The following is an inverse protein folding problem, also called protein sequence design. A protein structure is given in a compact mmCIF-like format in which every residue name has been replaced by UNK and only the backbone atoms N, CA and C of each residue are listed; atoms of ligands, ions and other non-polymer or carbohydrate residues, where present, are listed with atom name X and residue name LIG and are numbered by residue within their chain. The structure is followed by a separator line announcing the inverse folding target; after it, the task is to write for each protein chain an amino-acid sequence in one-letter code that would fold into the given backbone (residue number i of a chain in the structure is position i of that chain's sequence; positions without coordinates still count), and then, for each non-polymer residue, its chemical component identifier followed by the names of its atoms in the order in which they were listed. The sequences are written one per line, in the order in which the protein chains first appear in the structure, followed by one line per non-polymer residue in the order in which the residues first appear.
data_IF_098135265520
#
_entry.id   IF_098135265520
#
_cell.length_a   1.000
_cell.length_b   1.000
_cell.length_c   1.000
_cell.angle_alpha   90.00
_cell.angle_beta   90.00
_cell.angle_gamma   90.00
#
_symmetry.space_group_name_H-M   'P 1'
#
loop_
_entity.id
_entity.type
_entity.pdbx_description
1 polymer ?
#
# COMPACT_ATOMS: atom_id res chain seq x y z
N UNK A 1 -7.25 6.14 10.50
CA UNK A 1 -8.45 6.56 10.51
C UNK A 1 -9.56 5.22 10.77
N UNK A 2 -10.44 5.99 11.39
CA UNK A 2 -11.61 4.75 11.50
C UNK A 2 -11.13 3.83 12.81
N UNK A 3 -9.83 3.12 12.72
CA UNK A 3 -9.58 2.42 13.60
C UNK A 3 -10.14 1.10 13.70
N UNK A 4 -11.47 1.12 13.15
CA UNK A 4 -12.06 -0.30 13.15
C UNK A 4 -11.84 -1.54 11.88
N UNK A 5 -11.49 -2.96 12.98
CA UNK A 5 -11.02 -3.89 11.93
C UNK A 5 -9.55 -4.25 12.01
N UNK A 6 -8.39 -2.91 12.51
CA UNK A 6 -7.11 -3.28 11.93
C UNK A 6 -6.47 -4.10 13.07
N UNK A 7 -5.72 -5.25 12.14
CA UNK A 7 -4.73 -6.59 12.67
C UNK A 7 -3.34 -6.00 12.76
N UNK A 8 -3.09 -6.15 13.89
CA UNK A 8 -1.37 -5.82 14.01
C UNK A 8 -0.85 -6.80 14.72
N UNK A 9 0.32 -7.87 14.13
CA UNK A 9 0.93 -9.27 14.38
C UNK A 9 1.71 -8.88 15.32
N UNK A 10 2.04 -10.00 16.21
CA UNK A 10 2.94 -10.28 17.50
C UNK A 10 4.44 -9.50 17.17
N UNK A 11 5.04 -9.73 16.03
CA UNK A 11 6.62 -9.44 15.38
C UNK A 11 6.21 -8.03 14.56
N UNK A 12 5.16 -7.83 14.12
CA UNK A 12 4.94 -6.28 13.20
C UNK A 12 6.07 -5.11 13.96
N UNK A 13 6.28 -4.57 12.71
CA UNK A 13 6.96 -2.86 12.93
C UNK A 13 6.75 -2.04 12.41
N UNK A 14 6.34 -0.96 12.96
CA UNK A 14 5.53 -0.08 12.10
C UNK A 14 6.52 1.37 12.84
N UNK A 15 6.87 1.61 11.07
CA UNK A 15 7.82 3.21 12.00
C UNK A 15 6.92 4.64 12.13
N UNK A 16 7.25 5.37 11.80
CA UNK A 16 6.98 6.79 12.38
C UNK A 16 6.07 7.65 11.15
N UNK A 17 5.33 8.23 11.61
CA UNK A 17 4.59 8.95 10.55
C UNK A 17 3.55 8.36 9.73
N UNK A 18 3.17 6.96 10.31
CA UNK A 18 2.48 6.19 9.29
C UNK A 18 0.75 6.34 9.28
N UNK A 19 0.23 6.30 8.07
CA UNK A 19 -1.38 6.18 8.56
C UNK A 19 -1.49 4.88 7.79
N UNK A 20 -2.80 4.40 8.57
CA UNK A 20 -3.43 3.48 8.32
C UNK A 20 -5.12 3.66 8.45
N UNK A 21 -5.93 3.12 7.57
CA UNK A 21 -7.36 3.23 7.19
C UNK A 21 -7.84 2.24 7.92
N UNK A 22 -9.35 1.93 8.41
CA UNK A 22 -9.97 0.95 8.87
C UNK A 22 -9.58 -0.65 7.72
N UNK A 23 -9.62 -1.74 8.61
CA UNK A 23 -9.70 -3.12 8.09
C UNK A 23 -7.93 -3.42 7.48
N UNK A 24 -7.49 -2.58 7.86
CA UNK A 24 -5.66 -3.15 7.20
C UNK A 24 -5.64 -4.25 8.61
N UNK A 25 -4.81 -5.32 8.13
CA UNK A 25 -3.84 -5.92 8.64
C UNK A 25 -2.45 -6.58 7.98
N UNK A 26 -1.54 -6.43 9.16
CA UNK A 26 -0.42 -6.69 9.05
C UNK A 26 -0.09 -7.83 9.64
N UNK A 27 -0.12 -8.77 8.57
CA UNK A 27 -0.57 -10.37 9.75
C UNK A 27 0.89 -11.36 8.88
N UNK A 28 0.89 -12.65 9.62
CA UNK A 28 1.53 -13.71 9.04
C UNK A 28 1.15 -14.69 7.85
N UNK A 29 1.73 -15.20 7.05
CA UNK A 29 1.80 -16.29 6.79
C UNK A 29 1.19 -17.60 6.56
N UNK A 30 1.57 -17.98 7.98
CA UNK A 30 1.12 -18.91 8.81
C UNK A 30 1.90 -20.45 8.88
N UNK A 31 3.32 -19.64 8.11
CA UNK A 31 4.55 -20.84 7.65
C UNK A 31 5.47 -20.54 8.24
N UNK A 32 5.89 -19.33 9.27
CA UNK A 32 6.89 -19.46 9.76
C UNK A 32 6.59 -19.03 11.61
N UNK A 33 7.47 -19.65 12.28
CA UNK A 33 7.90 -19.11 14.02
C UNK A 33 8.45 -17.94 13.66
N UNK A 34 8.41 -17.19 15.25
CA UNK A 34 8.83 -15.83 15.35
C UNK A 34 8.99 -14.35 14.38
N UNK A 35 10.15 -14.30 13.64
CA UNK A 35 9.83 -12.90 12.67
C UNK A 35 8.77 -13.02 11.71
N UNK A 36 7.51 -12.82 11.63
CA UNK A 36 6.58 -13.31 10.68
C UNK A 36 5.63 -12.77 9.99
N UNK A 37 5.86 -11.31 10.46
CA UNK A 37 4.87 -10.03 10.30
C UNK A 37 5.38 -8.96 9.91
N UNK A 38 4.91 -8.20 8.59
CA UNK A 38 5.79 -7.08 8.05
C UNK A 38 6.02 -5.82 8.91
N UNK A 39 7.47 -5.40 7.76
CA UNK A 39 8.47 -4.71 8.64
C UNK A 39 8.07 -3.32 7.99
N UNK A 40 6.86 -2.22 8.43
CA UNK A 40 6.51 -0.86 8.25
C UNK A 40 7.37 0.27 8.32
N UNK A 41 8.16 0.61 7.08
CA UNK A 41 9.20 1.47 7.27
C UNK A 41 8.21 3.32 7.57
N UNK A 42 8.73 4.31 7.38
CA UNK A 42 8.53 5.34 7.92
C UNK A 42 7.20 5.94 6.55
N UNK A 43 6.48 7.51 7.47
CA UNK A 43 5.70 7.79 5.90
C UNK A 43 4.84 6.92 5.45
N UNK A 44 4.38 5.99 5.98
CA UNK A 44 3.93 4.80 4.74
C UNK A 44 2.31 5.27 4.97
N UNK A 45 1.65 4.96 3.68
CA UNK A 45 0.21 4.93 3.82
C UNK A 45 -0.84 3.61 3.58
N UNK A 46 -1.49 3.25 4.05
CA UNK A 46 -1.99 1.37 4.19
C UNK A 46 -3.60 2.06 3.76
N UNK A 47 -4.61 2.01 2.73
CA UNK A 47 -5.46 2.64 2.58
C UNK A 47 -6.18 1.28 3.18
N UNK A 48 -7.78 1.53 3.05
CA UNK A 48 -8.92 0.88 3.74
C UNK A 48 -8.58 -0.83 3.40
N UNK A 49 -8.98 -1.84 4.51
CA UNK A 49 -9.39 -2.84 4.02
C UNK A 49 -7.90 -3.77 3.22
N UNK A 50 -6.67 -3.00 3.21
CA UNK A 50 -5.47 -3.79 3.05
C UNK A 50 -4.66 -4.75 3.65
N UNK A 51 -4.28 -5.24 3.08
CA UNK A 51 -4.04 -6.68 3.75
C UNK A 51 -2.50 -6.81 3.36
N UNK A 52 -1.17 -6.98 4.05
CA UNK A 52 0.33 -7.23 4.23
C UNK A 52 0.48 -8.41 4.49
N UNK A 53 1.10 -9.61 3.99
CA UNK A 53 1.30 -10.78 4.84
C UNK A 53 2.72 -11.12 4.80
N UNK A 54 3.24 -11.78 5.50
CA UNK A 54 4.62 -12.34 6.20
C UNK A 54 5.68 -11.47 6.25
N UNK A 55 6.81 -11.60 6.59
CA UNK A 55 7.83 -10.90 7.09
C UNK A 55 8.47 -10.09 6.02
N UNK A 56 8.07 -9.23 5.54
CA UNK A 56 7.94 -9.03 4.40
C UNK A 56 8.55 -7.05 4.72
N UNK A 57 9.38 -6.40 4.14
CA UNK A 57 9.56 -5.02 4.25
C UNK A 57 9.00 -3.75 3.40
N UNK A 58 8.06 -3.31 3.80
CA UNK A 58 7.20 -2.18 3.30
C UNK A 58 8.24 -1.18 3.08
N UNK A 59 8.78 0.01 2.26
CA UNK A 59 10.01 0.71 2.35
C UNK A 59 9.03 2.17 2.91
N UNK A 60 9.85 3.35 2.81
CA UNK A 60 9.16 4.36 3.74
C UNK A 60 8.79 5.08 2.33
N UNK A 61 7.65 6.22 2.96
CA UNK A 61 7.05 6.67 2.15
C UNK A 61 6.51 6.19 0.80
N UNK A 62 6.00 4.86 1.22
CA UNK A 62 4.89 3.74 0.34
C UNK A 62 3.88 4.14 0.31
N UNK A 63 2.47 3.89 -0.68
CA UNK A 63 1.68 4.05 -0.70
C UNK A 63 0.65 2.21 -0.82
N UNK A 64 -0.28 2.10 -0.29
CA UNK A 64 -0.57 0.67 -0.41
C UNK A 64 -2.13 1.29 -0.58
N UNK A 65 -2.10 0.87 -1.80
CA UNK A 65 -3.81 1.29 -2.68
C UNK A 65 -4.99 0.14 -1.40
N UNK A 66 -6.07 0.96 -1.12
CA UNK A 66 -7.54 0.16 -0.79
C UNK A 66 -7.26 -1.32 -1.29
N UNK A 67 -7.94 -2.10 -0.46
CA UNK A 67 -8.35 -3.38 -0.91
C UNK A 67 -6.91 -4.42 -1.53
N UNK A 68 -6.00 -3.90 -1.54
CA UNK A 68 -4.51 -4.38 -1.94
C UNK A 68 -3.99 -5.49 -1.08
N UNK A 69 -3.23 -6.73 -1.59
CA UNK A 69 -3.34 -7.96 -1.23
C UNK A 69 -1.56 -7.76 -1.49
N UNK A 70 -0.61 -7.48 -0.20
CA UNK A 70 0.76 -7.57 -0.61
C UNK A 70 1.44 -8.66 0.42
N UNK A 71 2.17 -9.62 -1.00
CA UNK A 71 3.08 -10.74 -0.28
C UNK A 71 4.29 -10.19 -0.98
N UNK A 72 4.83 -9.63 -1.21
CA UNK A 72 6.31 -9.00 -1.72
C UNK A 72 6.79 -7.78 -1.08
N UNK A 73 8.27 -7.82 -0.69
CA UNK A 73 8.36 -6.72 -0.40
C UNK A 73 8.06 -5.55 -1.14
N UNK A 74 8.31 -3.95 -0.95
CA UNK A 74 7.47 -2.61 -1.55
C UNK A 74 9.63 -1.88 -1.05
N UNK A 75 10.05 -1.30 -2.07
CA UNK A 75 11.51 -0.82 -2.21
C UNK A 75 10.37 0.92 -1.39
N UNK A 76 11.27 1.77 -1.18
CA UNK A 76 10.87 3.38 -1.05
C UNK A 76 10.18 3.60 -1.75
N UNK A 77 9.05 4.61 -1.76
CA UNK A 77 8.84 5.65 -3.10
C UNK A 77 7.87 5.07 -3.40
N UNK A 78 7.50 4.07 -3.01
CA UNK A 78 6.32 3.22 -4.49
C UNK A 78 4.66 3.67 -4.12
N UNK A 79 4.00 3.53 -4.98
CA UNK A 79 2.68 3.25 -4.76
C UNK A 79 2.10 1.30 -5.42
N UNK A 80 1.74 0.42 -4.51
CA UNK A 80 1.47 -0.69 -5.06
C UNK A 80 -0.33 -1.34 -4.88
N UNK A 81 -0.71 -1.66 -5.20
CA UNK A 81 -1.90 -1.52 -5.63
C UNK A 81 -2.96 -3.31 -6.44
N UNK A 82 -3.57 -3.44 -5.79
CA UNK A 82 -4.22 -4.79 -6.41
C UNK A 82 -4.32 -5.87 -5.64
N UNK A 83 -4.57 -7.16 -5.71
CA UNK A 83 -4.54 -8.28 -5.51
C UNK A 83 -4.05 -9.67 -6.35
N UNK A 84 -2.85 -10.05 -6.56
CA UNK A 84 -2.03 -9.45 -5.54
C UNK A 84 -1.69 -8.37 -5.98
N UNK A 85 -1.01 -7.59 -4.98
CA UNK A 85 -0.13 -6.36 -5.17
C UNK A 85 0.80 -6.17 -6.25
N UNK A 86 0.72 -5.14 -7.05
CA UNK A 86 1.97 -5.12 -8.19
C UNK A 86 2.30 -3.56 -7.66
N UNK A 87 3.24 -2.71 -8.33
CA UNK A 87 3.78 -1.52 -8.54
C UNK A 87 3.26 -0.59 -9.26
N UNK A 88 2.59 0.47 -9.68
CA UNK A 88 1.77 1.36 -10.06
C UNK A 88 2.73 2.21 -10.76
N UNK A 89 3.37 2.54 -9.58
CA UNK A 89 3.98 3.93 -9.55
C UNK A 89 4.70 4.40 -8.51
N UNK A 90 5.72 5.55 -8.38
CA UNK A 90 6.24 6.17 -7.80
C UNK A 90 5.45 7.52 -7.17
N UNK A 91 5.73 7.49 -5.91
CA UNK A 91 5.58 9.18 -5.47
C UNK A 91 5.75 10.31 -5.25
N UNK A 92 5.57 11.28 -5.42
CA UNK A 92 6.15 12.57 -6.17
C UNK A 92 6.14 13.30 -4.75
N UNK A 93 5.47 12.94 -4.01
CA UNK A 93 5.38 14.12 -2.57
C UNK A 93 5.95 13.02 -1.54
N UNK A 94 6.65 13.30 -0.91
CA UNK A 94 7.20 12.58 0.33
C UNK A 94 6.69 12.55 1.65
N UNK A 95 5.65 12.50 1.76
CA UNK A 95 4.62 12.77 2.93
C UNK A 95 3.79 11.88 2.78
N UNK A 96 3.43 10.51 2.21
CA UNK A 96 2.88 9.23 1.81
C UNK A 96 2.00 8.86 3.23
N UNK A 97 2.14 9.13 4.16
CA UNK A 97 1.31 9.34 5.52
C UNK A 97 0.92 10.14 6.34
N UNK A 98 1.32 11.33 5.99
CA UNK A 98 0.81 12.88 6.87
C UNK A 98 0.27 13.30 5.22
N UNK A 99 0.27 13.66 4.06
CA UNK A 99 -0.50 13.94 3.33
C UNK A 99 -2.01 12.90 3.08
N UNK A 100 -2.40 11.82 3.38
CA UNK A 100 -3.83 10.70 3.25
C UNK A 100 -3.82 10.86 2.25
N UNK A 101 -3.22 11.13 0.74
CA UNK A 101 -3.17 10.82 -0.89
C UNK A 101 -3.68 9.56 -1.08
N UNK A 102 -5.04 9.14 -0.68
CA UNK A 102 -5.60 8.12 -1.21
C UNK A 102 -6.13 8.29 -2.71
N UNK A 103 -6.62 9.36 -3.01
CA UNK A 103 -6.77 9.19 -4.30
C UNK A 103 -5.66 9.24 -5.45
N UNK A 104 -4.25 8.85 -4.92
CA UNK A 104 -2.95 8.63 -6.03
C UNK A 104 -2.67 9.72 -6.69
N UNK A 105 -3.18 10.88 -6.32
CA UNK A 105 -2.90 12.16 -7.18
C UNK A 105 -1.21 12.21 -7.58
N UNK A 106 -0.46 12.13 -6.41
CA UNK A 106 0.50 12.66 -6.06
C UNK A 106 1.69 11.24 -6.54
N UNK A 107 1.34 10.63 -7.96
CA UNK A 107 1.81 9.53 -8.52
C UNK A 107 1.85 9.38 -9.68
N UNK A 108 2.99 9.47 -10.09
CA UNK A 108 3.52 8.85 -11.94
C UNK A 108 3.90 7.51 -11.82
N UNK A 109 3.43 6.78 -13.29
CA UNK A 109 4.30 5.64 -13.58
C UNK A 109 5.45 5.61 -14.25
N UNK A 110 5.96 4.75 -15.00
CA UNK A 110 7.30 5.02 -15.58
C UNK A 110 7.85 5.64 -16.90
N UNK A 111 6.22 5.99 -17.17
CA UNK A 111 6.24 7.09 -18.06
C UNK A 111 5.81 8.62 -17.93
N UNK A 112 5.83 8.75 -16.25
CA UNK A 112 5.43 10.44 -15.61
C UNK A 112 3.92 10.30 -16.14
N UNK A 113 2.98 9.73 -16.06
CA UNK A 113 1.69 10.01 -16.50
C UNK A 113 1.19 9.85 -15.12
N UNK A 114 0.50 10.76 -14.45
CA UNK A 114 0.05 10.52 -13.22
C UNK A 114 -1.21 9.52 -12.82
N UNK A 115 -1.09 8.63 -11.98
CA UNK A 115 -1.59 7.84 -11.54
C UNK A 115 -3.69 8.19 -11.56
N UNK A 116 -3.88 9.24 -11.21
CA UNK A 116 -5.14 10.38 -11.26
C UNK A 116 -5.08 10.48 -13.12
N UNK A 117 -4.71 10.51 -13.91
CA UNK A 117 -5.30 10.72 -15.12
C UNK A 117 -5.26 9.20 -16.23
N UNK A 118 -5.03 8.40 -15.40
CA UNK A 118 -5.40 6.82 -15.60
C UNK A 118 -7.23 6.76 -15.41
N UNK A 119 -7.87 7.74 -14.13
CA UNK A 119 -9.24 7.17 -13.93
C UNK A 119 -10.28 8.16 -15.05
N UNK A 120 -9.46 9.35 -15.67
CA UNK A 120 -10.29 9.84 -16.70
C UNK A 120 -9.85 9.19 -18.27
N UNK A 121 -8.92 7.83 -18.30
CA UNK A 121 -9.47 7.22 -19.26
C UNK A 121 -10.23 5.85 -19.74
N UNK A 122 -10.96 6.19 -18.70
CA UNK A 122 -12.44 4.99 -18.60
C UNK A 122 -13.90 5.51 -19.35
N UNK A 123 -13.75 5.31 -21.00
CA UNK A 123 -14.65 5.15 -21.44
C UNK A 123 -15.40 3.76 -21.13
N UNK A 124 -16.48 4.00 -20.65
CA UNK A 124 -17.97 3.01 -21.05
C UNK A 124 -17.71 1.96 -19.87
N UNK A 125 -16.90 1.91 -19.23
CA UNK A 125 -17.35 0.73 -17.90
C UNK A 125 -16.55 -0.42 -18.18
N UNK A 126 -15.94 -0.93 -19.34
CA UNK A 126 -15.37 -2.13 -18.92
C UNK A 126 -14.02 -1.94 -18.61
N UNK A 127 -13.69 -2.95 -17.52
CA UNK A 127 -12.32 -2.63 -16.92
C UNK A 127 -11.51 -3.25 -17.45
N UNK A 128 -10.36 -3.45 -17.81
CA UNK A 128 -9.37 -4.11 -18.26
C UNK A 128 -8.38 -4.17 -16.74
N UNK A 129 -9.11 -5.21 -16.13
CA UNK A 129 -8.46 -5.76 -14.76
C UNK A 129 -7.18 -6.07 -14.67
N UNK A 130 -6.61 -6.55 -15.59
CA UNK A 130 -5.05 -6.88 -16.45
C UNK A 130 -4.15 -6.02 -16.45
N UNK A 131 -4.08 -4.54 -15.86
CA UNK A 131 -2.91 -4.00 -15.50
C UNK A 131 -2.72 -3.33 -14.12
N UNK A 132 -2.92 -4.42 -13.02
CA UNK A 132 -2.59 -3.79 -11.52
C UNK A 132 -2.40 -5.35 -11.28
#
# INVERSE_FOLDING_TARGET
DHGTGIVVGESAVVGSNCSFLHGVTLGSTGKEAGDRHPKVGNDVLIGCNATVLGSIRIGNCCKIGSGSLVLKALPDNVTAVGNPARIVGRVTDLSAGRNMDTAMEHVVNNKGIKFSDTYSLWPDGEVDMFYI
#
